data_IF_420240172314
#
_entry.id   IF_420240172314
#
_cell.length_a   1.000
_cell.length_b   1.000
_cell.length_c   1.000
_cell.angle_alpha   90.00
_cell.angle_beta   90.00
_cell.angle_gamma   90.00
#
_symmetry.space_group_name_H-M   'P 1'
#
loop_
_entity.id
_entity.type
_entity.pdbx_description
1 polymer ?
#
# COMPACT_ATOMS: atom_id res chain seq x y z
N UNK A 1 -42.52 39.15 40.26
CA UNK A 1 -41.39 38.00 40.23
C UNK A 1 -41.21 37.40 38.74
N UNK A 2 -40.94 37.53 37.70
CA UNK A 2 -41.17 37.61 36.07
C UNK A 2 -39.11 36.98 35.76
N UNK A 3 -38.81 35.48 35.97
CA UNK A 3 -38.10 34.85 35.42
C UNK A 3 -37.29 35.17 34.33
N UNK A 4 -36.05 34.79 33.63
CA UNK A 4 -35.42 35.03 32.61
C UNK A 4 -35.82 33.71 31.91
N UNK A 5 -36.34 34.04 30.36
CA UNK A 5 -36.77 33.66 28.95
C UNK A 5 -35.29 32.88 28.72
N UNK A 6 -35.51 31.83 28.45
CA UNK A 6 -34.32 31.20 28.31
C UNK A 6 -34.07 31.04 26.32
N UNK A 7 -32.90 31.63 25.84
CA UNK A 7 -32.61 31.80 24.39
C UNK A 7 -33.24 30.35 23.16
N UNK A 8 -33.47 30.85 22.42
CA UNK A 8 -33.80 29.83 21.42
C UNK A 8 -32.60 29.30 20.78
N UNK A 9 -32.62 27.89 20.60
CA UNK A 9 -31.87 27.69 19.78
C UNK A 9 -31.34 27.84 18.13
N UNK A 10 -30.16 28.33 17.83
CA UNK A 10 -30.23 28.67 16.22
C UNK A 10 -30.15 27.25 15.28
N UNK A 11 -30.71 27.21 14.31
CA UNK A 11 -30.95 26.51 13.30
C UNK A 11 -29.95 25.94 12.94
N UNK A 12 -28.95 24.73 13.39
CA UNK A 12 -28.22 23.53 12.88
C UNK A 12 -28.41 23.74 10.72
N UNK A 13 -27.80 24.34 10.22
CA UNK A 13 -27.31 24.32 8.99
C UNK A 13 -27.48 23.19 8.48
N UNK A 14 -27.54 22.04 7.92
CA UNK A 14 -27.69 20.72 7.38
C UNK A 14 -26.76 20.85 6.18
N UNK A 15 -25.41 20.73 6.53
CA UNK A 15 -24.16 20.68 5.46
C UNK A 15 -24.08 19.39 4.84
N UNK A 16 -24.82 19.68 3.63
CA UNK A 16 -24.67 18.29 2.35
C UNK A 16 -23.37 17.76 2.42
N UNK A 17 -23.09 16.34 2.55
CA UNK A 17 -22.02 15.48 2.80
C UNK A 17 -21.51 15.35 1.55
N UNK A 18 -21.89 15.63 0.24
CA UNK A 18 -21.70 15.55 -0.93
C UNK A 18 -20.72 16.67 -1.85
N UNK A 19 -20.53 17.86 -0.71
CA UNK A 19 -20.09 18.95 -1.52
C UNK A 19 -18.51 19.03 -1.24
N UNK A 20 -17.72 18.06 -0.63
CA UNK A 20 -16.35 18.04 -0.95
C UNK A 20 -15.61 17.55 -2.48
N UNK A 21 -15.79 18.56 -3.43
CA UNK A 21 -14.95 18.48 -4.65
C UNK A 21 -14.16 17.51 -4.79
N UNK A 22 -13.93 16.19 -5.18
CA UNK A 22 -13.17 15.23 -5.39
C UNK A 22 -11.78 15.70 -6.73
N UNK A 23 -11.40 16.75 -5.96
CA UNK A 23 -9.97 16.83 -6.84
C UNK A 23 -9.01 16.06 -6.42
N UNK A 24 -8.76 14.71 -7.20
CA UNK A 24 -7.88 13.92 -7.29
C UNK A 24 -6.37 14.81 -7.65
N UNK A 25 -5.34 15.08 -6.81
CA UNK A 25 -3.94 15.71 -7.38
C UNK A 25 -3.37 14.67 -8.38
N UNK A 26 -3.03 15.49 -9.29
CA UNK A 26 -2.33 14.63 -10.23
C UNK A 26 -0.59 14.14 -9.98
N UNK A 27 -0.17 13.02 -9.48
CA UNK A 27 0.99 12.93 -8.95
C UNK A 27 2.17 14.22 -9.33
N UNK A 28 2.54 14.16 -8.49
CA UNK A 28 4.17 15.55 -8.43
C UNK A 28 4.94 14.77 -9.77
N UNK A 29 5.53 15.32 -10.05
CA UNK A 29 6.85 15.17 -10.99
C UNK A 29 7.52 14.02 -10.53
N UNK A 30 8.06 14.20 -8.98
CA UNK A 30 8.55 12.94 -8.46
C UNK A 30 8.05 11.44 -8.47
N UNK A 31 7.00 11.37 -8.82
CA UNK A 31 6.38 10.14 -8.84
C UNK A 31 5.45 9.77 -10.29
N UNK A 32 5.64 10.68 -10.92
CA UNK A 32 5.15 10.47 -12.51
C UNK A 32 6.56 9.89 -13.14
N UNK A 33 6.20 8.77 -13.84
CA UNK A 33 7.53 8.62 -14.57
C UNK A 33 8.00 9.36 -16.25
N UNK A 34 9.42 9.54 -16.30
CA UNK A 34 9.96 10.13 -17.56
C UNK A 34 9.45 9.73 -18.78
N UNK A 35 9.32 10.90 -19.58
CA UNK A 35 8.63 10.46 -21.16
C UNK A 35 9.14 9.58 -21.76
N UNK A 36 10.37 8.87 -21.50
CA UNK A 36 11.36 7.74 -21.86
C UNK A 36 11.43 6.64 -21.15
N UNK A 37 10.76 6.90 -20.30
CA UNK A 37 10.31 5.49 -19.18
C UNK A 37 9.98 4.24 -19.75
N UNK A 38 10.16 2.93 -19.55
CA UNK A 38 10.05 2.05 -20.76
C UNK A 38 8.68 1.28 -19.13
N UNK A 39 7.47 0.68 -19.87
CA UNK A 39 6.59 -0.24 -19.70
C UNK A 39 7.72 -1.49 -18.39
N UNK A 40 7.37 -1.62 -17.30
CA UNK A 40 7.51 -2.29 -16.43
C UNK A 40 7.37 -4.24 -16.96
N UNK A 41 8.37 -4.99 -17.22
CA UNK A 41 8.30 -6.26 -17.88
C UNK A 41 7.31 -7.05 -16.77
N UNK A 42 6.68 -7.85 -16.65
CA UNK A 42 6.31 -9.17 -15.71
C UNK A 42 7.57 -9.92 -15.81
N UNK A 43 7.97 -10.82 -14.83
CA UNK A 43 8.95 -11.17 -14.99
C UNK A 43 8.89 -12.96 -15.51
N UNK A 44 9.02 -14.06 -15.97
CA UNK A 44 8.65 -15.21 -16.79
C UNK A 44 8.51 -16.23 -14.96
N UNK A 45 8.89 -16.08 -14.07
CA UNK A 45 8.56 -16.95 -13.25
C UNK A 45 7.78 -15.76 -12.26
N UNK A 46 6.91 -14.63 -12.06
CA UNK A 46 6.30 -14.65 -11.82
C UNK A 46 4.96 -14.96 -11.34
N UNK A 47 4.30 -15.07 -9.64
CA UNK A 47 3.44 -15.92 -9.90
C UNK A 47 2.19 -15.98 -10.50
N UNK A 48 1.65 -17.19 -10.86
CA UNK A 48 0.76 -16.81 -11.51
C UNK A 48 -0.88 -16.13 -11.86
N UNK A 49 -1.33 -15.33 -12.10
CA UNK A 49 -2.11 -14.20 -11.71
C UNK A 49 -3.17 -14.91 -10.53
N UNK A 50 -4.38 -14.16 -10.00
CA UNK A 50 -5.05 -14.72 -8.66
C UNK A 50 -3.78 -15.53 -7.58
N UNK A 51 -3.08 -15.84 -8.31
CA UNK A 51 -1.94 -16.64 -6.96
C UNK A 51 -1.28 -15.92 -5.98
N UNK A 52 -1.90 -15.79 -4.51
CA UNK A 52 -1.44 -15.39 -3.31
C UNK A 52 -0.04 -15.03 -3.11
N UNK A 53 0.57 -13.96 -3.30
CA UNK A 53 2.29 -13.45 -2.93
C UNK A 53 3.39 -14.04 -1.90
N UNK A 54 2.32 -14.25 -0.74
CA UNK A 54 2.56 -14.45 0.64
C UNK A 54 3.17 -13.34 1.15
N UNK A 55 4.31 -13.69 2.40
CA UNK A 55 5.31 -12.47 3.19
C UNK A 55 6.71 -12.74 2.66
N UNK A 56 7.08 -11.18 2.34
CA UNK A 56 8.44 -11.08 1.89
C UNK A 56 9.27 -11.16 3.67
N UNK A 57 8.89 -11.31 4.60
CA UNK A 57 9.04 -11.41 5.53
C UNK A 57 8.31 -11.89 6.99
N UNK A 58 8.51 -12.52 7.63
CA UNK A 58 7.27 -13.55 8.54
C UNK A 58 6.78 -12.48 9.71
N UNK A 59 7.92 -11.60 9.62
CA UNK A 59 7.55 -10.55 10.54
C UNK A 59 7.28 -8.99 10.33
N UNK A 60 7.19 -8.77 8.84
CA UNK A 60 7.33 -7.93 8.36
C UNK A 60 5.69 -7.37 9.20
N UNK A 61 5.20 -5.83 9.04
CA UNK A 61 4.30 -5.08 9.46
C UNK A 61 3.16 -5.34 8.62
N UNK A 62 3.51 -5.18 7.44
CA UNK A 62 2.02 -5.03 5.90
C UNK A 62 1.80 -6.69 6.27
N UNK A 63 2.72 -7.28 5.29
CA UNK A 63 2.30 -8.77 5.23
C UNK A 63 2.78 -10.12 6.30
N UNK A 64 3.53 -9.55 7.14
CA UNK A 64 4.24 -10.73 7.84
C UNK A 64 2.98 -11.84 8.75
N UNK A 65 2.97 -12.47 8.24
CA UNK A 65 1.93 -13.86 9.32
C UNK A 65 2.17 -13.54 10.76
N UNK A 66 3.46 -13.77 11.25
CA UNK A 66 4.01 -13.91 12.30
C UNK A 66 3.96 -12.55 12.97
N UNK A 67 3.27 -11.47 12.49
CA UNK A 67 3.54 -10.02 13.23
C UNK A 67 1.99 -10.20 13.76
N UNK A 68 1.65 -10.48 14.53
CA UNK A 68 0.16 -10.13 15.53
C UNK A 68 -0.07 -8.70 15.10
N UNK A 69 0.46 -7.94 15.54
CA UNK A 69 0.08 -6.02 15.69
C UNK A 69 0.13 -5.72 13.84
N UNK A 70 0.74 -6.52 12.97
CA UNK A 70 0.29 -5.72 11.59
C UNK A 70 -0.57 -5.94 10.64
N UNK A 71 -0.68 -5.75 9.51
CA UNK A 71 -2.07 -5.58 8.90
C UNK A 71 -1.87 -6.85 8.29
N UNK A 72 -1.25 -7.66 8.24
CA UNK A 72 -1.76 -9.21 7.38
C UNK A 72 -2.16 -8.93 5.91
N UNK A 73 -1.80 -8.19 5.11
CA UNK A 73 -2.32 -8.23 3.52
C UNK A 73 -2.62 -9.18 3.06
N UNK A 74 -3.35 -9.82 2.37
CA UNK A 74 -3.50 -11.04 1.71
C UNK A 74 -3.20 -10.38 0.14
N UNK A 75 -2.21 -10.58 -0.64
CA UNK A 75 -1.86 -10.00 -1.79
C UNK A 75 -1.58 -10.82 -2.83
N UNK A 76 -2.81 -11.03 -3.93
CA UNK A 76 -2.41 -11.64 -4.56
C UNK A 76 -2.13 -10.67 -6.34
N UNK A 77 -1.41 -11.97 -6.97
CA UNK A 77 -1.11 -11.47 -8.21
C UNK A 77 -1.97 -11.16 -9.33
N UNK A 78 -1.64 -9.93 -10.63
CA UNK A 78 -2.13 -9.77 -11.27
C UNK A 78 -1.72 -10.57 -13.01
N UNK A 79 -2.57 -9.48 -13.81
CA UNK A 79 -2.12 -9.89 -15.10
C UNK A 79 -0.90 -9.54 -15.83
N UNK A 80 -0.58 -8.40 -15.19
CA UNK A 80 0.89 -7.20 -15.75
C UNK A 80 1.78 -7.54 -14.45
N UNK A 81 1.91 -6.56 -14.66
CA UNK A 81 3.04 -5.75 -13.56
C UNK A 81 1.71 -5.10 -12.85
N UNK A 82 0.95 -6.10 -11.65
CA UNK A 82 0.00 -4.97 -10.97
C UNK A 82 -0.42 -6.33 -10.10
N UNK A 83 -1.11 -6.29 -8.76
CA UNK A 83 -1.44 -6.69 -7.81
C UNK A 83 -2.32 -6.32 -7.04
N UNK A 84 -3.31 -6.89 -6.55
CA UNK A 84 -4.21 -6.49 -5.69
C UNK A 84 -4.60 -7.19 -4.23
N UNK A 85 -4.55 -5.96 -3.19
CA UNK A 85 -4.81 -7.02 -1.72
C UNK A 85 -6.17 -6.23 -1.14
N UNK A 86 -6.72 -7.34 -0.17
CA UNK A 86 -7.21 -7.13 0.95
C UNK A 86 -6.65 -6.44 2.19
N UNK A 87 -7.50 -5.39 3.05
CA UNK A 87 -6.83 -5.00 4.52
C UNK A 87 -8.08 -4.86 5.28
N UNK A 88 -8.96 -5.57 6.28
CA UNK A 88 -9.49 -5.38 6.85
C UNK A 88 -9.20 -4.64 7.87
N UNK A 89 -9.81 -3.52 7.95
CA UNK A 89 -9.88 -2.01 9.06
C UNK A 89 -9.94 -2.49 10.45
N UNK A 90 -9.20 -3.20 11.32
CA UNK A 90 -9.46 -3.12 12.46
C UNK A 90 -9.75 -2.09 13.60
N UNK A 91 -10.18 -2.07 14.70
CA UNK A 91 -9.78 -1.33 15.90
C UNK A 91 -8.69 -0.93 16.63
N UNK A 92 -7.99 -1.43 16.94
CA UNK A 92 -6.78 -1.08 16.87
C UNK A 92 -5.91 -0.28 15.55
N UNK A 93 -6.30 -0.17 14.23
CA UNK A 93 -5.94 0.97 13.04
C UNK A 93 -6.93 2.03 13.63
N UNK A 94 -7.45 2.31 14.50
CA UNK A 94 -8.25 3.60 14.25
C UNK A 94 -7.06 4.80 14.49
N UNK A 95 -7.37 6.24 13.65
CA UNK A 95 -6.58 7.33 14.13
C UNK A 95 -7.69 8.23 14.79
N UNK A 96 -8.70 8.67 14.06
CA UNK A 96 -9.97 9.08 14.78
C UNK A 96 -10.86 8.02 15.06
N UNK A 97 -11.95 8.31 16.04
CA UNK A 97 -13.12 7.83 16.36
C UNK A 97 -13.89 7.18 15.34
N UNK A 98 -13.63 5.70 15.35
CA UNK A 98 -14.31 5.15 14.56
C UNK A 98 -13.52 4.57 12.60
N UNK A 99 -12.30 6.08 12.87
CA UNK A 99 -11.80 5.87 11.51
C UNK A 99 -10.64 5.19 11.69
N UNK A 100 -10.04 4.54 10.39
CA UNK A 100 -8.59 4.35 9.99
C UNK A 100 -7.74 5.52 10.39
N UNK A 101 -6.48 5.14 10.89
CA UNK A 101 -5.66 6.53 10.87
C UNK A 101 -5.27 6.69 9.56
N UNK A 102 -5.22 7.62 9.14
CA UNK A 102 -4.19 7.70 8.18
C UNK A 102 -3.18 7.02 7.25
N UNK A 103 -2.06 7.27 8.45
CA UNK A 103 -0.92 6.43 8.17
C UNK A 103 -0.78 4.86 7.93
N UNK A 104 -1.71 4.24 8.69
CA UNK A 104 -2.30 2.60 8.71
C UNK A 104 -2.50 2.28 7.10
N UNK A 105 -3.50 3.27 6.46
CA UNK A 105 -3.95 2.85 5.47
C UNK A 105 -2.82 3.58 4.36
N UNK A 106 -1.67 4.24 4.30
CA UNK A 106 -0.42 4.73 3.91
C UNK A 106 -0.12 3.71 3.78
N UNK A 107 0.58 2.99 5.22
CA UNK A 107 1.45 1.62 5.39
C UNK A 107 0.56 0.44 4.33
N UNK A 108 -0.64 0.16 4.74
CA UNK A 108 -1.29 -0.62 3.66
C UNK A 108 -1.05 -0.68 2.08
N UNK A 109 -1.46 0.95 1.68
CA UNK A 109 -0.57 1.33 0.15
C UNK A 109 0.93 0.97 0.13
N UNK A 110 1.21 1.73 0.58
CA UNK A 110 3.24 1.12 0.52
C UNK A 110 3.33 -0.84 0.52
N UNK A 111 3.17 -1.23 1.15
CA UNK A 111 2.89 -2.55 1.03
C UNK A 111 2.60 -3.43 0.14
N UNK A 112 1.38 -2.56 -0.75
CA UNK A 112 0.80 -3.29 -1.83
C UNK A 112 1.76 -2.90 -3.07
N UNK A 113 1.71 -1.62 -3.30
CA UNK A 113 3.11 -1.02 -4.40
C UNK A 113 4.37 -1.64 -4.17
N UNK A 114 4.50 -2.18 -2.92
CA UNK A 114 6.10 -2.79 -2.93
C UNK A 114 5.96 -4.19 -3.25
N UNK A 115 4.67 -4.85 -3.02
CA UNK A 115 4.54 -6.42 -4.00
C UNK A 115 4.92 -6.24 -5.32
N UNK A 116 4.90 -5.13 -5.95
CA UNK A 116 4.88 -5.24 -7.39
C UNK A 116 6.79 -5.94 -7.99
N UNK A 117 7.25 -6.23 -6.26
CA UNK A 117 8.53 -6.84 -6.81
C UNK A 117 8.49 -8.03 -6.91
N UNK A 118 7.61 -8.61 -6.20
CA UNK A 118 7.06 -10.28 -6.68
C UNK A 118 7.06 -10.29 -8.20
N UNK A 119 6.19 -9.74 -8.90
CA UNK A 119 5.81 -9.64 -10.07
C UNK A 119 7.07 -9.14 -11.07
N UNK A 120 7.98 -8.25 -10.43
CA UNK A 120 9.17 -7.92 -11.74
C UNK A 120 10.28 -9.05 -10.95
N UNK A 121 10.64 -9.54 -10.49
CA UNK A 121 11.58 -10.15 -9.47
C UNK A 121 12.59 -9.30 -9.26
N UNK A 122 12.54 -8.10 -8.82
CA UNK A 122 13.19 -7.03 -8.35
C UNK A 122 13.05 -7.14 -6.68
N UNK A 123 13.97 -6.64 -6.15
CA UNK A 123 14.13 -6.24 -4.80
C UNK A 123 14.18 -4.27 -4.75
N UNK A 124 13.59 -3.59 -4.21
CA UNK A 124 13.40 -2.30 -4.31
C UNK A 124 12.94 -1.60 -2.42
N UNK A 125 13.26 -0.96 -2.59
CA UNK A 125 12.93 0.38 -1.13
C UNK A 125 11.75 1.50 -2.06
N UNK A 126 11.15 2.12 -1.22
CA UNK A 126 10.65 3.38 -1.14
C UNK A 126 11.25 4.39 -1.20
N UNK A 127 11.31 5.46 -2.30
CA UNK A 127 11.80 6.37 -2.43
C UNK A 127 11.34 7.48 -2.65
N UNK A 128 10.44 7.51 -2.63
CA UNK A 128 9.12 8.25 -2.42
C UNK A 128 7.53 7.80 -2.65
N UNK A 129 6.74 8.40 -1.60
CA UNK A 129 4.83 8.05 -1.79
C UNK A 129 4.33 8.64 -1.50
N UNK A 130 3.37 9.12 -2.31
CA UNK A 130 2.09 10.27 -2.16
C UNK A 130 0.74 9.39 -1.96
N UNK A 131 0.43 9.87 -1.21
CA UNK A 131 -1.14 9.39 -0.92
C UNK A 131 -1.79 10.74 -1.21
N UNK A 132 -3.03 10.74 -1.64
CA UNK A 132 -4.67 11.01 -1.56
C UNK A 132 -5.54 10.50 -1.31
N UNK A 133 -5.91 11.52 0.51
CA UNK A 133 -6.97 10.37 1.04
C UNK A 133 -8.23 11.50 0.93
N UNK A 134 -9.00 10.53 0.04
CA UNK A 134 -10.49 11.02 -0.88
C UNK A 134 -11.64 10.88 0.20
N UNK A 135 -11.63 9.64 1.04
CA UNK A 135 -13.14 9.55 1.85
C UNK A 135 -12.53 8.55 3.19
N UNK A 136 -13.02 9.04 4.46
CA UNK A 136 -12.98 8.13 5.58
C UNK A 136 -13.45 6.65 5.04
N UNK A 137 -12.15 6.48 5.77
CA UNK A 137 -12.34 4.45 6.32
C UNK A 137 -12.94 4.43 7.39
N UNK A 138 -13.84 3.38 7.78
CA UNK A 138 -14.12 2.97 8.44
C UNK A 138 -13.90 1.93 9.42
N UNK A 139 -13.58 1.78 10.63
CA UNK A 139 -13.75 0.49 11.02
C UNK A 139 -14.38 -0.24 10.87
N UNK A 140 -14.18 -1.43 10.77
CA UNK A 140 -14.95 -3.04 10.46
C UNK A 140 -14.73 -3.05 8.75
N UNK A 141 -14.63 -1.90 8.14
CA UNK A 141 -14.49 -2.22 6.23
C UNK A 141 -13.47 -3.10 5.86
N UNK A 142 -13.83 -3.35 4.68
CA UNK A 142 -12.77 -4.13 3.93
C UNK A 142 -12.32 -2.76 2.84
N UNK A 143 -10.68 -2.80 2.79
CA UNK A 143 -10.21 -2.01 1.62
C UNK A 143 -9.75 -2.75 0.57
N UNK A 144 -10.29 -2.63 -0.50
CA UNK A 144 -9.67 -3.48 -2.06
C UNK A 144 -8.72 -2.64 -2.41
N UNK A 145 -7.28 -2.82 -2.29
CA UNK A 145 -6.33 -2.19 -2.62
C UNK A 145 -6.10 -2.94 -4.31
N UNK A 146 -5.82 -1.92 -5.23
CA UNK A 146 -5.41 -2.48 -6.45
C UNK A 146 -3.81 -1.65 -6.80
N UNK A 147 -2.71 -2.14 -7.23
CA UNK A 147 -1.94 -1.05 -7.21
C UNK A 147 -0.91 -1.70 -8.65
N UNK A 148 -0.50 -1.10 -9.24
CA UNK A 148 0.33 -1.16 -11.00
C UNK A 148 1.21 -0.38 -11.17
N UNK A 149 2.27 -1.01 -12.04
CA UNK A 149 3.43 -0.56 -12.54
C UNK A 149 2.99 0.82 -13.79
N UNK A 150 3.38 2.16 -13.20
CA UNK A 150 3.49 3.03 -14.21
C UNK A 150 4.48 3.18 -15.53
N UNK A 151 5.36 2.76 -15.21
CA UNK A 151 6.85 2.93 -15.89
C UNK A 151 8.02 2.84 -14.97
N UNK A 152 9.47 2.51 -15.62
CA UNK A 152 10.61 2.25 -15.12
C UNK A 152 11.48 3.02 -16.21
N UNK A 153 12.17 3.75 -14.63
CA UNK A 153 13.38 4.61 -16.17
C UNK A 153 14.88 4.06 -15.12
N UNK A 154 15.73 3.73 -15.72
CA UNK A 154 17.11 3.12 -14.98
C UNK A 154 16.50 1.87 -13.67
N UNK A 155 17.03 2.24 -12.50
CA UNK A 155 16.82 1.67 -11.38
C UNK A 155 15.17 2.27 -10.34
N UNK A 156 14.36 2.96 -10.93
CA UNK A 156 13.53 3.70 -10.80
C UNK A 156 12.04 2.67 -11.50
N UNK A 157 11.10 2.19 -10.32
CA UNK A 157 9.85 1.85 -10.26
C UNK A 157 9.17 3.13 -10.35
N UNK A 158 8.02 3.29 -10.77
CA UNK A 158 7.04 4.17 -11.00
C UNK A 158 5.87 3.25 -10.59
N UNK A 159 5.15 3.57 -9.85
CA UNK A 159 3.52 3.26 -9.73
C UNK A 159 2.70 3.78 -8.68
N UNK A 160 1.63 3.26 -9.02
CA UNK A 160 0.25 3.88 -8.34
C UNK A 160 -0.66 3.37 -8.04
N UNK A 161 -1.63 3.42 -7.63
CA UNK A 161 -2.58 1.88 -6.47
C UNK A 161 -3.79 2.85 -6.53
N UNK A 162 -4.99 2.45 -6.26
CA UNK A 162 -6.32 2.67 -5.62
C UNK A 162 -6.95 1.80 -5.01
N UNK A 163 -6.98 2.52 -2.99
CA UNK A 163 -8.02 1.64 -2.37
C UNK A 163 -9.66 1.61 -2.28
N UNK A 164 -10.35 0.90 -2.19
CA UNK A 164 -11.57 1.04 -2.60
C UNK A 164 -12.40 0.24 -1.07
N UNK A 165 -13.30 0.71 -0.73
CA UNK A 165 -14.00 0.34 0.46
C UNK A 165 -15.20 -0.93 -0.11
N UNK A 166 -15.05 -1.75 0.41
CA UNK A 166 -16.10 -3.01 0.58
C UNK A 166 -16.08 -3.86 -0.55
N UNK A 167 -15.16 -3.61 -1.48
CA UNK A 167 -14.41 -4.23 -2.86
C UNK A 167 -14.08 -3.22 -4.24
N UNK A 168 -13.95 -4.41 -5.22
CA UNK A 168 -13.21 -3.59 -6.79
C UNK A 168 -14.04 -2.73 -7.04
N UNK A 169 -15.26 -2.54 -6.97
CA UNK A 169 -16.23 -1.61 -7.62
C UNK A 169 -16.89 -0.53 -6.65
N UNK A 170 -16.38 -1.02 -5.11
CA UNK A 170 -16.68 0.20 -4.39
C UNK A 170 -16.21 1.72 -4.19
N UNK A 171 -16.44 2.69 -3.91
CA UNK A 171 -15.91 4.42 -3.54
C UNK A 171 -14.34 3.80 -3.49
N UNK A 172 -14.00 5.02 -3.96
CA UNK A 172 -12.40 4.95 -3.51
C UNK A 172 -12.57 5.71 -2.91
N UNK A 173 -11.36 4.96 -1.63
CA UNK A 173 -10.95 6.17 -0.41
C UNK A 173 -9.72 6.81 -0.25
N UNK A 174 -8.63 5.56 -1.03
CA UNK A 174 -7.36 6.26 -0.75
C UNK A 174 -6.95 6.26 -2.50
N UNK A 175 -5.69 7.38 -3.17
CA UNK A 175 -5.03 6.67 -3.82
C UNK A 175 -3.66 6.82 -3.56
N UNK A 176 -2.57 6.05 -4.40
CA UNK A 176 -1.11 6.34 -4.38
C UNK A 176 -0.50 6.64 -5.18
N UNK A 177 0.49 7.57 -4.93
CA UNK A 177 1.70 7.26 -6.37
C UNK A 177 2.95 7.35 -5.75
N UNK A 178 3.97 6.16 -6.43
CA UNK A 178 5.19 5.83 -5.68
C UNK A 178 6.19 5.96 -6.92
N UNK A 179 7.55 5.99 -6.36
CA UNK A 179 8.65 5.70 -6.87
C UNK A 179 9.54 4.72 -5.99
N UNK A 180 10.07 3.38 -6.80
CA UNK A 180 10.34 2.68 -5.53
C UNK A 180 11.93 2.37 -6.26
N UNK A 181 12.69 2.62 -5.38
CA UNK A 181 14.35 2.30 -6.20
C UNK A 181 14.89 0.82 -6.53
N UNK A 182 14.94 0.24 -7.35
CA UNK A 182 15.78 -1.19 -7.40
C UNK A 182 16.80 -1.24 -6.70
N UNK A 183 17.65 -2.00 -5.77
CA UNK A 183 18.80 -2.25 -4.80
C UNK A 183 18.85 -3.90 -5.19
N UNK A 184 20.07 -4.01 -4.96
CA UNK A 184 20.76 -5.67 -4.44
C UNK A 184 20.74 -5.86 -3.36
N UNK A 185 20.15 -7.12 -3.09
CA UNK A 185 20.09 -7.77 -1.77
C UNK A 185 20.71 -7.63 -0.60
N UNK A 186 22.18 -6.85 -0.86
CA UNK A 186 23.64 -6.83 0.48
C UNK A 186 22.81 -5.46 0.72
N UNK A 187 22.02 -4.67 0.37
CA UNK A 187 21.18 -3.57 0.73
C UNK A 187 20.59 -3.75 2.19
N UNK A 188 19.74 -4.99 1.69
CA UNK A 188 18.69 -4.93 3.28
C UNK A 188 19.77 -6.13 4.68
N UNK A 189 21.12 -6.45 4.12
CA UNK A 189 22.14 -7.10 5.06
C UNK A 189 23.06 -6.44 5.33
N UNK A 190 23.26 -5.15 5.07
CA UNK A 190 23.90 -4.14 5.50
C UNK A 190 23.59 -3.17 6.46
N UNK A 191 22.12 -3.07 6.79
CA UNK A 191 21.34 -2.13 6.94
C UNK A 191 20.63 -2.59 8.34
N UNK A 192 19.85 -3.92 7.84
CA UNK A 192 18.55 -4.73 8.72
C UNK A 192 20.19 -5.13 10.40
N UNK A 193 19.35 -5.59 11.32
CA UNK A 193 19.19 -5.69 12.20
C UNK A 193 20.42 -7.14 12.34
N UNK A 194 21.83 -7.62 12.76
CA UNK A 194 22.05 -8.79 12.55
C UNK A 194 21.81 -9.94 12.87
N UNK A 195 20.77 -10.06 14.15
CA UNK A 195 19.79 -11.18 14.60
C UNK A 195 18.97 -11.32 13.82
N UNK A 196 17.98 -10.18 12.96
CA UNK A 196 16.78 -10.38 11.99
C UNK A 196 17.12 -10.95 10.35
N UNK A 197 18.31 -10.48 10.21
CA UNK A 197 18.97 -11.06 8.73
C UNK A 197 19.33 -12.32 8.93
N UNK A 198 20.18 -12.85 10.26
CA UNK A 198 20.51 -14.08 10.17
C UNK A 198 18.86 -14.99 10.37
N UNK A 199 17.80 -14.63 11.00
CA UNK A 199 16.16 -15.12 11.32
C UNK A 199 16.16 -15.29 9.61
N UNK A 200 15.81 -14.11 8.93
CA UNK A 200 15.46 -14.21 7.51
C UNK A 200 16.57 -15.42 6.52
N UNK A 201 17.66 -15.31 6.63
CA UNK A 201 18.41 -16.48 5.98
C UNK A 201 18.46 -17.59 6.34
N UNK A 202 18.18 -18.05 7.58
CA UNK A 202 17.57 -19.21 8.15
C UNK A 202 16.80 -19.91 7.75
N UNK A 203 15.48 -18.69 7.64
CA UNK A 203 13.89 -19.11 7.20
C UNK A 203 14.07 -20.08 5.40
N UNK A 204 14.17 -21.04 5.63
CA UNK A 204 13.90 -21.67 3.87
C UNK A 204 13.15 -21.09 2.85
N UNK A 205 11.72 -20.44 3.16
CA UNK A 205 10.99 -19.48 2.24
C UNK A 205 11.60 -18.08 1.85
N UNK A 206 11.97 -17.52 3.51
CA UNK A 206 12.79 -16.45 2.36
C UNK A 206 14.01 -16.51 1.65
N UNK A 207 14.59 -17.56 1.86
CA UNK A 207 16.03 -17.57 1.75
C UNK A 207 15.51 -18.16 0.31
N UNK A 208 14.63 -18.96 -0.35
CA UNK A 208 14.70 -19.18 -1.74
C UNK A 208 13.76 -18.32 -2.31
N UNK A 209 13.28 -17.37 -1.97
CA UNK A 209 12.55 -16.41 -2.45
C UNK A 209 13.83 -14.89 -2.38
N UNK A 210 14.47 -14.79 -1.96
CA UNK A 210 16.09 -14.29 -1.77
C UNK A 210 16.38 -14.55 -3.49
N UNK A 211 16.83 -15.84 -3.29
CA UNK A 211 17.54 -15.66 -4.47
C UNK A 211 16.93 -15.49 -5.89
N UNK A 212 15.63 -15.89 -5.86
CA UNK A 212 14.85 -15.36 -7.37
C UNK A 212 15.18 -14.02 -7.61
N UNK A 213 15.12 -12.87 -6.45
CA UNK A 213 15.49 -11.88 -6.97
C UNK A 213 17.14 -11.57 -6.76
N UNK A 214 17.73 -12.30 -6.70
CA UNK A 214 19.47 -12.27 -7.18
C UNK A 214 19.35 -12.67 -8.46
N UNK A 215 18.35 -13.10 -9.16
CA UNK A 215 19.18 -13.78 -10.34
C UNK A 215 18.85 -12.92 -11.73
N UNK A 216 18.10 -11.75 -10.96
CA UNK A 216 17.81 -10.18 -12.49
C UNK A 216 18.69 -9.53 -12.01
N UNK A 217 19.39 -8.91 -13.01
CA UNK A 217 20.11 -8.62 -13.15
C UNK A 217 20.14 -6.93 -13.70
#
# INVERSE_FOLDING_TARGET
MTGPTAPTPAPQGSADPAEHSHRSFPPSPSTTPPDDAVAAVRHCEAPAPGTPLGSHYVHCFGCGPQQTSGLQLDVRAGQGVDVTAEFVVKPVHQGGPGLAHGGILTTAMDETLGSLNWITHTASVTGRLETDFVRPVPVDSLLHIRAWSTGVHGRKLYCAAEGRIGGPEGPIAIRAAALFIQVKLEHFTTHGRPQDIKAALDDPDVFKRARAFEVNP
#
